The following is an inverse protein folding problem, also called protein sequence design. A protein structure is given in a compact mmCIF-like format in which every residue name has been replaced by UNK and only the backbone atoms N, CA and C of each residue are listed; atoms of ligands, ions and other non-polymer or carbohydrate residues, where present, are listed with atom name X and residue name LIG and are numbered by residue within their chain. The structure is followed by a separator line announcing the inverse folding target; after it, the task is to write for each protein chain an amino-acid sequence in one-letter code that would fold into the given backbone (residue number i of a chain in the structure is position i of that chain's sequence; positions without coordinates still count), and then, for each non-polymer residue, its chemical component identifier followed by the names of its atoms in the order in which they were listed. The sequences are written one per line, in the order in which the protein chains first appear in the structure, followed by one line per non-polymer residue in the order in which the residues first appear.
data_IF_702367776887
#
_entry.id   IF_702367776887
#
_cell.length_a   1.000
_cell.length_b   1.000
_cell.length_c   1.000
_cell.angle_alpha   90.00
_cell.angle_beta   90.00
_cell.angle_gamma   90.00
#
_symmetry.space_group_name_H-M   'P 1'
#
loop_
_entity.id
_entity.type
_entity.pdbx_description
1 polymer ?
#
# COMPACT_ATOMS: atom_id res chain seq x y z
N UNK A 1 0.47 29.34 5.20
CA UNK A 1 -0.14 27.68 5.54
C UNK A 1 -0.36 27.10 3.87
N UNK A 2 0.32 25.74 3.80
CA UNK A 2 0.46 24.91 2.89
C UNK A 2 0.00 23.49 3.43
N UNK A 3 -0.85 23.24 2.48
CA UNK A 3 -1.20 21.40 2.79
C UNK A 3 -0.34 20.48 1.81
N UNK A 4 0.73 19.73 2.45
CA UNK A 4 1.65 18.77 1.46
C UNK A 4 1.14 17.51 1.78
N UNK A 5 0.88 16.38 0.82
CA UNK A 5 0.38 15.26 0.92
C UNK A 5 0.77 14.46 -0.12
N UNK A 6 1.50 13.14 0.59
CA UNK A 6 2.59 12.30 -0.42
C UNK A 6 1.70 10.92 -0.15
N UNK A 7 1.91 10.70 -1.51
CA UNK A 7 1.53 9.25 -1.71
C UNK A 7 2.58 8.30 -1.28
N UNK A 8 2.57 6.78 -1.03
CA UNK A 8 3.85 6.22 -0.59
C UNK A 8 4.65 5.90 -1.76
N UNK A 9 4.03 4.42 -2.30
CA UNK A 9 4.48 3.48 -3.16
C UNK A 9 4.42 4.03 -4.44
N UNK A 10 5.66 3.91 -5.06
CA UNK A 10 6.12 4.81 -6.54
C UNK A 10 5.87 6.08 -6.13
N UNK A 11 5.97 7.21 -5.09
CA UNK A 11 6.26 8.45 -4.43
C UNK A 11 7.55 8.83 -3.66
N UNK A 12 7.70 8.47 -2.13
CA UNK A 12 8.72 8.75 -1.38
C UNK A 12 9.40 7.05 -1.83
N UNK A 13 8.78 5.48 -1.90
CA UNK A 13 9.56 4.53 -1.76
C UNK A 13 9.31 3.62 -2.34
N UNK A 14 10.37 2.35 -3.55
CA UNK A 14 9.98 1.57 -3.75
C UNK A 14 10.11 0.04 -2.91
N UNK A 15 9.33 -0.78 -2.94
CA UNK A 15 9.29 -1.51 -1.84
C UNK A 15 9.46 -3.31 -2.75
N UNK A 16 9.72 -3.27 -4.62
CA UNK A 16 10.33 -4.43 -4.98
C UNK A 16 8.97 -5.36 -5.20
N UNK A 17 7.78 -4.73 -5.04
CA UNK A 17 6.44 -5.88 -5.20
C UNK A 17 6.15 -6.27 -3.92
N UNK A 18 6.85 -6.24 -2.67
CA UNK A 18 6.38 -6.47 -1.52
C UNK A 18 4.84 -6.49 -1.17
N UNK A 19 4.24 -5.37 -1.40
CA UNK A 19 2.59 -5.24 -1.43
C UNK A 19 1.80 -5.63 -2.26
N UNK A 20 2.27 -5.97 -3.42
CA UNK A 20 1.49 -7.30 -4.61
C UNK A 20 1.57 -8.35 -4.09
N UNK A 21 2.66 -9.03 -3.55
CA UNK A 21 2.66 -10.51 -3.01
C UNK A 21 2.38 -10.86 -2.19
N UNK A 22 2.17 -9.59 -0.88
CA UNK A 22 1.33 -10.06 0.23
C UNK A 22 -0.11 -9.85 0.08
N UNK A 23 -0.76 -8.84 -0.82
CA UNK A 23 -2.22 -8.91 -1.32
C UNK A 23 -2.36 -10.28 -2.04
N UNK A 24 -1.19 -10.81 -2.96
CA UNK A 24 -1.53 -11.74 -3.31
C UNK A 24 -2.20 -12.84 -2.76
N UNK A 25 -1.03 -13.15 -1.90
CA UNK A 25 -0.94 -14.67 -0.94
C UNK A 25 -2.01 -14.14 -0.37
N UNK A 26 -2.32 -13.05 0.46
CA UNK A 26 -3.74 -13.09 1.18
C UNK A 26 -4.88 -13.10 0.74
N UNK A 27 -5.50 -13.06 -0.31
CA UNK A 27 -6.43 -13.22 -1.42
C UNK A 27 -6.31 -14.84 -1.82
N UNK A 28 -5.27 -15.38 -1.97
CA UNK A 28 -5.44 -17.22 -1.80
C UNK A 28 -5.49 -17.42 -0.64
N UNK A 29 -4.67 -17.24 0.56
CA UNK A 29 -5.18 -17.54 1.74
C UNK A 29 -6.94 -17.43 2.20
N UNK A 30 -7.38 -16.51 2.30
CA UNK A 30 -8.81 -15.86 2.74
C UNK A 30 -9.95 -16.22 1.34
N UNK A 31 -9.36 -16.03 0.23
CA UNK A 31 -10.68 -16.08 -0.28
C UNK A 31 -10.73 -16.99 -1.50
N UNK A 32 -9.26 -18.21 -1.44
CA UNK A 32 -9.05 -19.02 -2.44
C UNK A 32 -8.46 -18.87 -4.12
N UNK A 33 -8.81 -17.67 -4.42
CA UNK A 33 -8.72 -17.07 -5.65
C UNK A 33 -7.90 -15.75 -5.83
N UNK A 34 -6.69 -15.70 -6.37
CA UNK A 34 -5.87 -14.09 -6.54
C UNK A 34 -6.94 -13.36 -7.59
N UNK A 35 -7.90 -13.69 -8.55
CA UNK A 35 -7.91 -13.13 -9.82
C UNK A 35 -6.83 -12.65 -10.45
N UNK A 36 -7.06 -12.09 -11.47
CA UNK A 36 -5.75 -11.83 -12.84
C UNK A 36 -4.86 -10.67 -11.94
N UNK A 37 -4.56 -11.05 -10.72
CA UNK A 37 -3.78 -10.13 -10.10
C UNK A 37 -2.20 -9.93 -11.11
N UNK A 38 -1.60 -10.59 -11.52
CA UNK A 38 -0.69 -10.71 -12.75
C UNK A 38 -0.58 -9.24 -13.60
N UNK A 39 -2.21 -9.29 -14.25
CA UNK A 39 -1.97 -8.18 -15.17
C UNK A 39 -2.50 -6.68 -14.45
N UNK A 40 -2.63 -6.83 -13.55
CA UNK A 40 -3.84 -6.02 -12.56
C UNK A 40 -3.22 -4.69 -12.15
N UNK A 41 -3.15 -3.55 -12.48
CA UNK A 41 -2.54 -2.57 -12.46
C UNK A 41 -3.38 -2.21 -10.95
N UNK A 42 -2.40 -2.01 -10.13
CA UNK A 42 -2.54 -0.93 -8.48
C UNK A 42 -2.13 0.48 -8.20
N UNK A 43 -1.63 0.65 -9.16
CA UNK A 43 -1.18 2.02 -9.52
C UNK A 43 -2.75 3.46 -9.06
N UNK A 44 -2.50 4.16 -8.11
CA UNK A 44 -3.71 5.03 -7.61
C UNK A 44 -4.92 4.51 -7.30
N UNK A 45 -4.82 3.13 -6.34
CA UNK A 45 -6.15 2.16 -6.31
C UNK A 45 -5.41 2.07 -4.60
N UNK A 46 -6.98 2.06 -3.50
CA UNK A 46 -6.84 1.79 -2.09
C UNK A 46 -6.69 0.04 -1.87
N UNK A 47 -6.04 -0.22 -1.09
CA UNK A 47 -6.12 -1.62 -1.00
C UNK A 47 -6.84 -2.65 -1.07
N UNK A 48 -8.36 -1.83 -0.42
CA UNK A 48 -9.61 -2.58 -0.38
C UNK A 48 -10.28 -2.27 -1.86
N UNK A 49 -9.86 -1.20 -2.69
CA UNK A 49 -10.18 -1.01 -4.03
C UNK A 49 -10.24 -2.41 -4.85
N UNK A 50 -8.28 -2.66 -4.37
CA UNK A 50 -7.67 -3.97 -5.43
C UNK A 50 -8.31 -5.02 -4.89
N UNK A 51 -8.40 -5.50 -3.81
CA UNK A 51 -9.22 -6.85 -3.23
C UNK A 51 -10.77 -7.06 -3.83
N UNK A 52 -11.27 -5.58 -3.77
CA UNK A 52 -12.72 -5.77 -4.46
C UNK A 52 -12.17 -6.01 -5.42
N UNK A 53 -11.76 -5.62 -6.64
CA UNK A 53 -11.67 -5.80 -8.16
C UNK A 53 -10.70 -7.00 -8.26
N UNK A 54 -10.03 -7.16 -7.87
CA UNK A 54 -9.68 -8.68 -8.24
C UNK A 54 -10.70 -9.67 -8.02
N UNK A 55 -11.32 -9.84 -6.77
CA UNK A 55 -12.64 -10.21 -7.00
C UNK A 55 -13.40 -10.46 -7.47
N UNK A 56 -14.08 -9.23 -7.86
CA UNK A 56 -15.13 -9.26 -9.11
C UNK A 56 -14.58 -9.42 -10.67
N UNK A 57 -13.45 -9.38 -11.16
CA UNK A 57 -12.48 -10.09 -11.32
C UNK A 57 -12.46 -11.35 -11.86
N UNK A 58 -12.62 -12.28 -11.04
CA UNK A 58 -12.64 -13.88 -10.70
C UNK A 58 -13.91 -14.19 -10.51
N UNK A 59 -14.61 -13.23 -10.65
CA UNK A 59 -16.19 -13.55 -10.47
C UNK A 59 -16.58 -14.70 -9.08
N UNK A 60 -15.94 -14.06 -8.30
CA UNK A 60 -15.99 -14.63 -6.71
C UNK A 60 -17.56 -13.85 -6.10
N UNK A 61 -18.32 -14.64 -5.27
CA UNK A 61 -19.46 -14.58 -5.11
C UNK A 61 -19.43 -13.34 -4.04
N UNK A 62 -18.44 -13.30 -3.34
CA UNK A 62 -18.19 -12.34 -2.26
C UNK A 62 -17.33 -10.99 -2.41
N UNK A 63 -17.51 -10.75 -3.79
CA UNK A 63 -16.97 -9.52 -4.01
C UNK A 63 -16.82 -7.83 -3.78
N UNK A 64 -18.57 -8.31 -3.00
CA UNK A 64 -18.55 -6.62 -2.38
C UNK A 64 -18.69 -7.02 -0.77
N UNK A 65 -18.00 -8.04 -0.05
CA UNK A 65 -18.76 -8.45 0.97
C UNK A 65 -17.57 -7.42 2.05
N UNK A 66 -17.61 -6.94 2.55
CA UNK A 66 -16.85 -5.79 3.32
C UNK A 66 -16.41 -6.54 4.66
N UNK A 67 -16.79 -7.32 5.23
CA UNK A 67 -16.31 -8.23 6.03
C UNK A 67 -15.22 -9.05 5.91
N UNK A 68 -15.05 -9.75 4.27
CA UNK A 68 -14.13 -10.29 3.48
C UNK A 68 -13.18 -9.62 3.08
N UNK A 69 -13.31 -8.79 2.47
CA UNK A 69 -12.52 -7.76 1.86
C UNK A 69 -11.96 -6.95 3.26
N UNK A 70 -12.04 -6.56 4.80
CA UNK A 70 -10.97 -6.42 5.27
C UNK A 70 -10.79 -7.42 6.02
N UNK A 71 -11.08 -8.94 6.19
CA UNK A 71 -10.23 -10.13 6.72
C UNK A 71 -8.77 -10.02 5.48
N UNK A 72 -9.18 -10.16 4.06
CA UNK A 72 -8.39 -9.79 3.49
C UNK A 72 -7.28 -8.78 3.25
N UNK A 73 -7.70 -7.51 3.93
CA UNK A 73 -6.10 -7.02 3.94
C UNK A 73 -6.51 -6.48 5.50
N UNK A 74 -6.63 -7.17 6.53
CA UNK A 74 -5.72 -7.38 7.32
C UNK A 74 -4.95 -8.88 7.73
N UNK A 75 -4.97 -9.70 6.75
CA UNK A 75 -4.19 -10.79 6.19
C UNK A 75 -2.68 -10.36 5.30
N UNK A 76 -3.18 -9.20 4.50
CA UNK A 76 -2.15 -8.60 4.39
C UNK A 76 -1.70 -7.91 4.63
N UNK A 77 -1.65 -7.31 5.81
CA UNK A 77 -0.79 -6.45 6.52
C UNK A 77 -0.15 -7.13 7.32
N UNK A 78 -0.77 -8.33 8.34
CA UNK A 78 0.30 -9.75 8.53
C UNK A 78 1.38 -10.09 7.77
N UNK A 79 1.36 -10.27 6.52
CA UNK A 79 2.23 -11.19 5.71
C UNK A 79 3.32 -9.90 5.34
N UNK A 80 2.75 -8.43 4.73
CA UNK A 80 3.87 -7.69 4.75
C UNK A 80 4.88 -7.58 5.02
N UNK A 81 4.83 -7.15 6.73
CA UNK A 81 6.18 -7.53 7.59
C UNK A 81 7.17 -8.53 7.28
N UNK A 82 6.36 -10.19 6.61
CA UNK A 82 7.44 -10.46 6.37
C UNK A 82 8.00 -10.38 4.86
N UNK A 83 7.48 -10.39 4.08
CA UNK A 83 7.88 -9.24 2.69
C UNK A 83 8.69 -8.06 2.88
N UNK A 84 8.51 -7.29 3.83
CA UNK A 84 9.36 -6.43 4.02
C UNK A 84 10.83 -6.56 4.51
N UNK A 85 10.80 -7.67 5.87
CA UNK A 85 11.65 -8.10 5.96
C UNK A 85 12.92 -9.28 5.16
N UNK A 86 12.33 -9.34 4.08
CA UNK A 86 13.00 -10.57 3.29
C UNK A 86 14.07 -10.04 2.55
N UNK A 87 15.56 -10.73 2.91
CA UNK A 87 16.82 -10.02 2.13
C UNK A 87 16.79 -10.26 0.89
N UNK A 88 16.08 -10.91 0.26
CA UNK A 88 16.34 -10.84 -0.97
C UNK A 88 15.38 -9.84 -1.98
N UNK A 89 14.72 -9.27 -1.14
CA UNK A 89 14.01 -8.38 -1.70
C UNK A 89 14.16 -6.71 -1.25
N UNK A 90 14.74 -5.91 -2.17
CA UNK A 90 15.03 -4.08 -1.99
C UNK A 90 14.03 -3.41 -1.82
N UNK A 91 13.87 -3.08 -0.44
CA UNK A 91 13.23 -1.51 -0.14
C UNK A 91 13.96 0.02 0.01
N UNK A 92 13.79 0.44 -1.00
CA UNK A 92 14.56 1.75 -1.23
C UNK A 92 13.66 2.67 -1.35
N UNK A 93 14.30 4.18 -0.59
CA UNK A 93 13.62 5.85 -0.92
C UNK A 93 13.93 6.05 -2.02
N UNK A 94 12.93 6.54 -2.91
CA UNK A 94 13.70 7.17 -3.93
C UNK A 94 14.33 8.44 -3.80
N UNK A 95 15.75 8.76 -4.71
CA UNK A 95 16.43 10.05 -4.24
C UNK A 95 16.04 11.46 -4.73
N UNK A 96 16.50 11.90 -3.57
CA UNK A 96 16.14 13.38 -3.24
C UNK A 96 14.32 13.05 -2.28
N UNK A 97 13.99 12.61 -1.90
CA UNK A 97 13.15 12.05 -0.67
C UNK A 97 13.44 12.58 0.37
N UNK A 98 14.68 11.74 0.96
CA UNK A 98 15.07 12.66 2.42
C UNK A 98 15.62 14.25 2.10
N UNK A 99 16.23 14.69 1.54
CA UNK A 99 16.48 15.55 1.09
C UNK A 99 15.19 17.32 0.88
N UNK A 100 13.98 16.36 0.26
CA UNK A 100 12.73 16.82 0.24
C UNK A 100 12.47 17.06 1.70
N UNK A 101 12.05 16.26 2.51
CA UNK A 101 11.46 15.78 3.50
C UNK A 101 12.38 16.85 4.46
N UNK A 102 13.80 16.80 4.73
CA UNK A 102 14.57 17.61 5.77
C UNK A 102 14.06 19.16 5.18
N UNK A 103 13.94 19.63 3.98
CA UNK A 103 13.65 20.76 3.25
C UNK A 103 12.16 21.33 3.91
N UNK A 104 11.14 20.56 3.93
CA UNK A 104 10.19 20.67 4.63
C UNK A 104 9.43 20.87 6.05
N UNK A 105 10.59 20.64 6.69
CA UNK A 105 10.66 20.73 8.49
C UNK A 105 10.93 22.22 9.02
N UNK A 106 11.54 23.26 8.02
CA UNK A 106 11.41 24.26 9.13
C UNK A 106 10.03 24.97 8.58
N UNK A 107 9.43 24.85 7.60
CA UNK A 107 8.15 24.99 7.18
C UNK A 107 7.09 24.78 8.15
N UNK A 108 7.22 23.05 8.67
CA UNK A 108 6.45 22.50 9.54
C UNK A 108 6.53 22.88 10.65
N UNK A 109 7.87 23.16 11.55
CA UNK A 109 7.96 24.25 12.66
C UNK A 109 7.52 25.68 12.57
N UNK A 110 7.46 26.23 11.88
CA UNK A 110 6.95 27.30 11.44
C UNK A 110 5.07 27.71 11.12
N UNK A 111 4.82 26.39 11.20
CA UNK A 111 3.21 26.13 10.81
C UNK A 111 3.09 27.01 9.49
N UNK A 112 4.36 27.41 8.69
CA UNK A 112 3.73 27.61 7.27
C UNK A 112 3.40 26.10 6.34
N UNK A 113 3.44 25.13 6.76
CA UNK A 113 3.28 24.22 6.00
C UNK A 113 2.34 23.01 6.79
N UNK A 114 1.83 22.30 6.50
CA UNK A 114 1.29 20.98 7.17
C UNK A 114 1.65 20.11 6.07
N UNK A 115 2.52 18.94 6.75
CA UNK A 115 3.00 17.79 5.03
C UNK A 115 2.27 16.38 6.39
N UNK A 116 1.83 15.74 5.41
CA UNK A 116 1.18 14.54 5.66
C UNK A 116 1.13 13.43 4.56
N UNK A 117 0.45 12.45 5.01
CA UNK A 117 0.50 10.87 3.99
C UNK A 117 -0.95 11.35 3.18
N UNK A 118 -1.47 10.93 2.25
CA UNK A 118 -2.73 10.94 1.62
C UNK A 118 -2.28 9.55 0.76
N UNK A 119 -2.47 7.96 0.83
CA UNK A 119 -1.88 6.56 0.41
C UNK A 119 -3.36 6.49 0.18
N UNK A 120 -3.63 5.25 -1.11
CA UNK A 120 -4.18 4.09 -0.60
C UNK A 120 -4.31 2.56 0.15
N UNK A 121 -2.72 3.17 0.41
CA UNK A 121 -2.17 1.93 1.88
C UNK A 121 -3.66 1.61 3.18
N UNK A 122 -3.76 0.91 3.40
CA UNK A 122 -4.47 1.10 4.55
C UNK A 122 -3.35 1.34 5.74
N UNK A 123 -4.08 1.66 7.04
CA UNK A 123 -2.97 2.49 7.53
C UNK A 123 -2.05 2.11 8.60
N UNK A 124 -2.35 0.51 8.73
CA UNK A 124 -0.97 -0.21 9.56
C UNK A 124 -0.08 -0.70 8.30
N UNK A 125 -0.52 -0.57 7.01
CA UNK A 125 0.43 -1.43 6.13
C UNK A 125 0.84 0.01 5.37
N UNK A 126 0.21 1.22 5.52
CA UNK A 126 1.21 2.53 5.61
C UNK A 126 2.33 2.67 6.24
N UNK A 127 2.19 2.45 7.46
CA UNK A 127 2.97 2.62 8.99
C UNK A 127 4.16 1.78 8.65
N UNK A 128 3.98 0.66 8.47
CA UNK A 128 5.04 -0.55 7.74
C UNK A 128 6.16 -0.26 6.78
N UNK A 129 5.79 0.79 5.73
CA UNK A 129 6.74 1.25 4.92
C UNK A 129 7.52 2.60 5.14
#
# INVERSE_FOLDING_TARGET
MRLILFDIDGTLLWTDGAGRRAIHRALLDEMGTAGPIDGYRFDGKTDPQIVRELLELAGHPEWSSEDRITAVCRRYVDLLTAELANPTQATRIYPGIKDLLAALEPYEAEAKALVGLLTGNVANGAAMK
#
